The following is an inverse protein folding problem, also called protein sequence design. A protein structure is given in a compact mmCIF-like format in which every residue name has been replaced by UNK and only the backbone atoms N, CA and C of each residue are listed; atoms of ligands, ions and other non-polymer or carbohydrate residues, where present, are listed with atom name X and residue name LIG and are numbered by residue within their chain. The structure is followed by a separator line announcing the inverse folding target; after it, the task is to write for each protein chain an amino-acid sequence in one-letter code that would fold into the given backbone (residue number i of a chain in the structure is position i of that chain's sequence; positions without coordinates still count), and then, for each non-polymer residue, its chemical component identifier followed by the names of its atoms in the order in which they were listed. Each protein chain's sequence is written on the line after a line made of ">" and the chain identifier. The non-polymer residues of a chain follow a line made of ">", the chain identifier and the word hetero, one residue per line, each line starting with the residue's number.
data_IF_508466001506
#
_entry.id   IF_508466001506
#
_cell.length_a   1.000
_cell.length_b   1.000
_cell.length_c   1.000
_cell.angle_alpha   90.00
_cell.angle_beta   90.00
_cell.angle_gamma   90.00
#
_symmetry.space_group_name_H-M   'P 1'
#
loop_
_entity.id
_entity.type
_entity.pdbx_description
1 polymer ?
#
# COMPACT_ATOMS: atom_id res chain seq x y z
N UNK A 1 63.79 9.60 38.25
CA UNK A 1 62.61 10.68 38.21
C UNK A 1 61.67 10.68 36.64
N UNK A 2 61.60 9.83 36.00
CA UNK A 2 61.24 10.00 34.68
C UNK A 2 60.63 8.76 34.16
N UNK A 3 60.15 7.48 35.12
CA UNK A 3 59.57 6.98 33.70
C UNK A 3 57.90 6.83 33.98
N UNK A 4 57.12 7.40 34.73
CA UNK A 4 56.11 7.89 34.77
C UNK A 4 55.35 8.73 33.80
N UNK A 5 56.51 9.76 33.64
CA UNK A 5 55.34 10.78 32.38
C UNK A 5 55.14 9.83 31.11
N UNK A 6 56.10 8.93 30.60
CA UNK A 6 55.34 8.46 29.00
C UNK A 6 54.71 7.06 29.01
N UNK A 7 54.09 7.16 30.15
CA UNK A 7 52.68 6.15 30.29
C UNK A 7 51.47 7.17 30.39
N UNK A 8 51.30 7.89 30.78
CA UNK A 8 50.41 9.19 30.69
C UNK A 8 49.97 9.68 29.13
N UNK A 9 51.08 10.07 28.81
CA UNK A 9 51.10 10.73 27.46
C UNK A 9 50.97 9.96 26.10
N UNK A 10 50.91 8.78 26.46
CA UNK A 10 50.49 7.50 25.17
C UNK A 10 49.03 7.02 25.32
N UNK A 11 48.90 7.43 26.52
CA UNK A 11 46.78 7.49 26.74
C UNK A 11 45.93 8.46 26.87
N UNK A 12 46.71 9.65 26.70
CA UNK A 12 46.13 10.86 26.20
C UNK A 12 46.11 10.84 24.67
N UNK A 13 46.95 10.37 23.87
CA UNK A 13 47.10 10.38 22.32
C UNK A 13 45.99 9.48 21.54
N UNK A 14 45.57 8.07 22.63
CA UNK A 14 44.72 7.37 21.43
C UNK A 14 43.08 8.21 21.71
N UNK A 15 43.17 9.02 22.30
CA UNK A 15 41.61 9.62 22.73
C UNK A 15 41.31 10.57 21.41
N UNK A 16 42.43 11.10 21.04
CA UNK A 16 41.85 12.17 19.97
C UNK A 16 41.53 11.94 18.50
N UNK A 17 41.75 10.74 17.81
CA UNK A 17 41.56 10.54 16.58
C UNK A 17 39.87 9.88 16.29
N UNK A 18 39.19 9.57 17.20
CA UNK A 18 37.83 9.06 16.99
C UNK A 18 37.27 9.62 15.67
N UNK A 19 36.86 9.32 14.70
CA UNK A 19 36.17 10.33 13.68
C UNK A 19 35.55 10.36 13.80
N UNK A 20 34.42 11.40 13.93
CA UNK A 20 33.28 11.98 14.57
C UNK A 20 32.76 11.06 13.70
N UNK A 21 31.76 10.10 15.22
CA UNK A 21 30.55 9.10 14.81
C UNK A 21 29.64 9.72 14.20
N UNK A 22 29.55 9.66 12.62
CA UNK A 22 28.11 10.34 12.00
C UNK A 22 27.27 9.49 12.75
N UNK A 23 26.56 10.60 13.19
CA UNK A 23 25.37 10.75 13.75
C UNK A 23 24.51 10.18 12.31
N UNK A 24 24.01 9.14 12.36
CA UNK A 24 23.90 8.95 10.93
C UNK A 24 21.72 9.52 11.31
N UNK A 25 21.58 10.24 10.92
CA UNK A 25 20.00 10.86 11.33
C UNK A 25 19.09 9.42 11.35
N UNK A 26 18.69 8.81 12.33
CA UNK A 26 17.96 7.57 12.33
C UNK A 26 16.78 8.05 11.15
N UNK A 27 16.37 7.64 10.02
CA UNK A 27 15.44 8.41 9.46
C UNK A 27 14.65 6.98 9.74
N UNK A 28 13.38 7.70 10.45
CA UNK A 28 12.30 6.58 10.73
C UNK A 28 12.17 5.63 9.69
N UNK A 29 12.43 4.53 10.10
CA UNK A 29 12.57 3.02 8.78
C UNK A 29 10.50 3.68 8.54
N UNK A 30 10.53 3.35 7.52
CA UNK A 30 8.90 3.04 6.69
C UNK A 30 7.89 1.92 7.83
N UNK A 31 8.82 0.99 8.35
CA UNK A 31 8.15 0.12 9.01
C UNK A 31 7.91 0.59 10.22
N UNK A 32 8.67 1.49 10.98
CA UNK A 32 8.64 2.24 12.32
C UNK A 32 6.87 3.17 11.73
N UNK A 33 6.95 4.05 11.12
CA UNK A 33 6.24 5.11 10.93
C UNK A 33 5.23 4.09 10.34
N UNK A 34 5.00 3.32 9.94
CA UNK A 34 3.68 1.82 9.87
C UNK A 34 3.19 1.96 11.28
N UNK A 35 3.98 1.02 11.98
CA UNK A 35 3.91 0.58 12.88
C UNK A 35 3.05 1.78 13.92
N UNK A 36 3.53 3.46 14.05
CA UNK A 36 3.17 4.34 14.66
C UNK A 36 1.97 4.66 14.20
N UNK A 37 1.37 4.60 13.23
CA UNK A 37 -0.38 5.03 12.75
C UNK A 37 -0.83 3.87 12.96
N UNK A 38 -0.60 2.65 12.87
CA UNK A 38 -1.29 1.34 13.29
C UNK A 38 -2.19 1.58 14.85
N UNK A 39 -0.62 1.52 15.47
CA UNK A 39 -0.78 1.93 16.66
C UNK A 39 -2.15 3.14 17.30
N UNK A 40 -1.64 3.81 16.56
CA UNK A 40 -2.68 5.40 16.96
C UNK A 40 -4.10 5.11 16.27
N UNK A 41 -4.13 4.28 15.10
CA UNK A 41 -5.57 3.64 14.54
C UNK A 41 -6.29 3.07 15.19
N UNK A 42 -5.87 2.08 15.88
CA UNK A 42 -6.00 0.66 17.13
C UNK A 42 -6.64 1.68 17.74
N UNK A 43 -6.11 2.34 18.28
CA UNK A 43 -6.75 3.58 19.68
C UNK A 43 -7.98 4.51 19.12
N UNK A 44 -7.98 5.04 18.20
CA UNK A 44 -9.38 6.28 17.80
C UNK A 44 -10.02 4.94 17.14
N UNK A 45 -10.13 4.14 16.61
CA UNK A 45 -10.87 2.86 16.50
C UNK A 45 -11.69 1.80 17.45
N UNK A 46 -10.93 1.97 18.63
CA UNK A 46 -11.30 1.01 19.25
C UNK A 46 -12.37 2.14 20.40
N UNK A 47 -11.70 3.41 20.72
CA UNK A 47 -12.15 4.20 21.13
C UNK A 47 -13.81 4.53 20.98
N UNK A 48 -13.42 4.87 19.28
CA UNK A 48 -14.90 5.18 18.52
C UNK A 48 -15.60 4.15 18.63
N UNK A 49 -14.95 3.14 18.29
CA UNK A 49 -16.24 1.65 18.94
C UNK A 49 -16.99 1.64 20.05
N UNK A 50 -15.69 1.45 20.81
CA UNK A 50 -16.85 1.63 22.38
C UNK A 50 -18.11 2.57 22.58
N UNK A 51 -17.49 3.52 22.14
CA UNK A 51 -18.12 5.11 22.31
C UNK A 51 -19.90 4.62 21.53
N UNK A 52 -20.03 4.22 20.06
CA UNK A 52 -20.87 3.67 19.60
C UNK A 52 -21.59 2.58 20.12
N UNK A 53 -20.64 1.99 20.96
CA UNK A 53 -21.63 0.28 21.23
C UNK A 53 -21.86 0.73 22.99
N UNK A 54 -21.85 1.43 22.99
CA UNK A 54 -22.58 1.54 24.52
C UNK A 54 -24.12 0.73 24.72
N UNK A 55 -23.74 0.56 26.00
CA UNK A 55 -25.31 -0.47 26.28
C UNK A 55 -25.78 -1.90 25.17
N UNK A 56 -25.03 -1.79 23.87
CA UNK A 56 -25.53 -2.68 23.20
C UNK A 56 -24.53 -4.05 22.85
N UNK A 57 -25.62 -5.32 21.87
CA UNK A 57 -24.81 -6.38 21.75
C UNK A 57 -24.89 -6.06 20.70
N UNK A 58 -23.22 -6.37 19.73
CA UNK A 58 -23.54 -5.70 18.27
C UNK A 58 -23.10 -7.25 17.35
N UNK A 59 -23.80 -7.44 16.73
CA UNK A 59 -23.29 -8.67 16.13
C UNK A 59 -21.75 -8.31 14.90
N UNK A 60 -21.16 -9.09 14.76
CA UNK A 60 -20.15 -9.66 13.94
C UNK A 60 -20.59 -8.78 12.59
N UNK A 61 -21.22 -9.07 12.30
CA UNK A 61 -22.26 -8.62 10.53
C UNK A 61 -23.77 -8.08 10.57
N UNK A 62 -24.39 -7.83 9.94
CA UNK A 62 -25.31 -7.64 9.42
C UNK A 62 -25.26 -8.75 8.09
N UNK A 63 -26.40 -9.93 8.81
CA UNK A 63 -26.46 -11.18 8.30
C UNK A 63 -26.16 -11.12 6.51
N UNK A 64 -25.65 -12.32 6.04
CA UNK A 64 -25.42 -12.04 4.61
C UNK A 64 -27.23 -12.06 3.42
N UNK A 65 -28.14 -12.24 4.30
CA UNK A 65 -29.44 -12.26 3.99
C UNK A 65 -30.30 -10.59 4.04
N UNK A 66 -29.43 -9.65 5.14
CA UNK A 66 -30.73 -8.66 5.23
C UNK A 66 -29.19 -7.49 4.82
N UNK A 67 -28.47 -7.44 4.08
CA UNK A 67 -27.80 -6.53 3.32
C UNK A 67 -26.94 -5.73 4.41
N UNK A 68 -25.62 -5.55 4.69
CA UNK A 68 -24.97 -5.06 5.57
C UNK A 68 -24.96 -3.36 5.91
N UNK A 69 -25.51 -2.75 4.93
CA UNK A 69 -26.03 -1.27 4.91
C UNK A 69 -27.36 -1.32 5.78
N UNK A 70 -27.75 -2.36 6.04
CA UNK A 70 -29.59 -2.66 5.92
C UNK A 70 -29.69 -2.47 7.68
N UNK A 71 -29.03 -3.53 8.41
CA UNK A 71 -29.16 -4.13 9.83
C UNK A 71 -27.58 -3.07 10.51
N UNK A 72 -28.29 -1.81 10.86
CA UNK A 72 -27.70 -0.83 12.14
C UNK A 72 -26.24 -0.66 12.17
N UNK A 73 -25.69 -0.66 13.62
CA UNK A 73 -23.99 -0.91 13.52
C UNK A 73 -24.05 -2.08 13.63
N UNK A 74 -22.37 -2.72 13.34
CA UNK A 74 -21.73 -3.85 13.24
C UNK A 74 -20.24 -3.75 13.68
N UNK A 75 -19.87 -4.49 13.78
CA UNK A 75 -18.71 -4.67 13.77
C UNK A 75 -17.99 -4.68 12.33
N UNK A 76 -18.29 -5.83 11.74
CA UNK A 76 -17.57 -5.05 9.99
C UNK A 76 -17.65 -4.13 9.77
N UNK A 77 -19.19 -3.56 9.40
CA UNK A 77 -19.14 -2.25 9.11
C UNK A 77 -18.17 -1.08 9.79
N UNK A 78 -18.65 -0.73 11.12
CA UNK A 78 -17.26 0.37 11.90
C UNK A 78 -16.29 -0.30 11.37
N UNK A 79 -15.76 -1.34 11.65
CA UNK A 79 -14.48 -1.49 11.15
C UNK A 79 -14.08 -0.84 9.37
N UNK A 80 -14.84 -1.38 8.64
CA UNK A 80 -15.15 -0.81 7.26
C UNK A 80 -14.61 0.95 7.12
N UNK A 81 -15.59 1.45 8.21
CA UNK A 81 -15.66 2.81 8.22
C UNK A 81 -14.42 3.16 9.19
N UNK A 82 -14.12 2.25 9.66
CA UNK A 82 -12.82 3.15 10.13
C UNK A 82 -11.67 3.16 9.43
N UNK A 83 -11.04 2.45 8.72
CA UNK A 83 -10.40 1.75 7.68
C UNK A 83 -10.51 2.68 6.46
N UNK A 84 -11.87 3.06 5.94
CA UNK A 84 -12.02 4.36 5.10
C UNK A 84 -11.61 5.71 5.35
N UNK A 85 -12.18 6.07 6.58
CA UNK A 85 -11.26 7.06 7.70
C UNK A 85 -9.82 7.48 7.78
N UNK A 86 -9.41 6.22 8.13
CA UNK A 86 -8.01 6.26 8.71
C UNK A 86 -7.05 5.20 7.84
N UNK A 87 -7.35 4.72 6.87
CA UNK A 87 -6.21 4.60 5.82
C UNK A 87 -5.94 5.47 5.03
N UNK A 88 -6.72 6.73 4.92
CA UNK A 88 -6.07 8.07 3.64
C UNK A 88 -4.47 8.43 4.31
N UNK A 89 -4.90 8.72 6.02
CA UNK A 89 -3.53 9.24 6.23
C UNK A 89 -2.31 8.08 6.66
N UNK A 90 -2.75 6.82 6.60
CA UNK A 90 -2.09 6.00 6.94
C UNK A 90 -1.14 5.85 5.60
N UNK A 91 -1.68 5.62 4.39
CA UNK A 91 -0.99 5.95 3.28
C UNK A 91 -0.08 6.94 2.96
N UNK A 92 -1.00 8.05 3.60
CA UNK A 92 -0.64 9.38 3.06
C UNK A 92 0.80 9.58 3.22
N UNK A 93 1.02 9.05 5.03
CA UNK A 93 2.11 9.30 5.33
C UNK A 93 3.32 8.81 5.05
N UNK A 94 3.24 7.63 4.39
CA UNK A 94 4.46 6.78 3.88
C UNK A 94 4.53 7.08 2.38
N UNK A 95 3.29 7.01 1.94
CA UNK A 95 3.51 7.89 0.62
C UNK A 95 3.97 8.93 0.11
N UNK A 96 3.86 9.92 0.93
CA UNK A 96 4.98 11.14 0.74
C UNK A 96 6.32 10.96 0.98
N UNK A 97 6.50 10.51 2.09
CA UNK A 97 8.24 10.15 2.26
C UNK A 97 8.73 8.69 1.95
N UNK A 98 8.08 8.67 0.50
CA UNK A 98 9.04 7.41 -0.43
C UNK A 98 9.83 8.94 -1.33
N UNK A 99 10.83 9.08 -1.47
CA UNK A 99 11.96 9.45 -2.45
C UNK A 99 11.27 9.43 -4.08
N UNK A 100 11.06 10.25 -4.70
CA UNK A 100 10.80 10.06 -5.77
C UNK A 100 11.08 11.20 -6.76
N UNK A 101 11.64 11.16 -7.85
CA UNK A 101 11.87 12.18 -9.08
C UNK A 101 11.05 12.97 -9.10
N UNK A 102 11.70 14.22 -9.33
CA UNK A 102 10.49 15.63 -9.48
C UNK A 102 9.93 15.75 -10.71
N UNK A 103 8.97 15.53 -11.26
CA UNK A 103 8.25 15.82 -12.51
C UNK A 103 8.13 16.87 -12.59
N UNK A 104 8.12 17.45 -14.22
CA UNK A 104 8.14 19.05 -14.68
C UNK A 104 6.85 19.59 -14.23
N UNK A 105 6.67 20.34 -13.43
CA UNK A 105 5.80 21.22 -12.98
C UNK A 105 4.38 21.60 -14.31
N UNK A 106 3.79 20.83 -14.84
CA UNK A 106 2.50 22.18 -15.93
C UNK A 106 1.31 21.56 -15.48
N UNK A 107 0.16 22.22 -15.49
CA UNK A 107 -1.20 22.20 -14.44
C UNK A 107 -1.41 20.81 -14.88
N UNK A 108 -1.31 20.78 -16.20
CA UNK A 108 -1.99 19.21 -16.83
C UNK A 108 -1.77 18.31 -16.19
N UNK A 109 -0.33 18.20 -15.66
CA UNK A 109 0.40 16.88 -14.49
C UNK A 109 -0.36 17.19 -13.03
N UNK A 110 -0.72 18.43 -12.65
CA UNK A 110 -1.12 18.27 -11.48
C UNK A 110 -2.86 17.86 -11.43
N UNK A 111 -3.50 17.91 -12.25
CA UNK A 111 -4.81 17.47 -12.28
C UNK A 111 -4.44 15.59 -12.36
N UNK A 112 -3.84 15.10 -12.97
CA UNK A 112 -3.55 13.63 -12.99
C UNK A 112 -3.06 12.83 -12.21
N UNK A 113 -2.33 14.00 -11.72
CA UNK A 113 -1.00 13.44 -10.66
C UNK A 113 -2.30 13.02 -9.06
N UNK A 114 -3.06 14.10 -8.91
CA UNK A 114 -4.15 13.83 -7.74
C UNK A 114 -5.22 12.85 -8.15
N UNK A 115 -5.61 12.38 -9.80
CA UNK A 115 -6.86 12.07 -10.09
C UNK A 115 -5.79 10.10 -9.42
N UNK A 116 -4.60 10.30 -10.03
CA UNK A 116 -3.50 8.87 -9.87
C UNK A 116 -3.68 8.82 -8.63
N UNK A 117 -3.18 9.61 -7.39
CA UNK A 117 -2.88 9.51 -6.49
C UNK A 117 -4.40 8.66 -5.68
N UNK A 118 -5.70 9.69 -5.44
CA UNK A 118 -6.73 9.11 -5.55
C UNK A 118 -7.40 7.89 -5.60
N UNK A 119 -7.06 7.37 -6.28
CA UNK A 119 -7.62 6.14 -7.33
C UNK A 119 -6.67 5.40 -6.34
N UNK A 120 -5.16 5.10 -6.21
CA UNK A 120 -4.65 4.38 -5.12
C UNK A 120 -5.20 4.27 -4.10
N UNK A 121 -5.50 5.24 -3.01
CA UNK A 121 -5.81 5.51 -1.77
C UNK A 121 -7.03 4.94 -2.05
N UNK A 122 -8.05 5.17 -2.76
CA UNK A 122 -9.27 4.32 -2.63
C UNK A 122 -9.47 2.98 -2.88
N UNK A 123 -8.28 2.48 -3.93
CA UNK A 123 -8.19 0.97 -3.91
C UNK A 123 -7.76 0.24 -2.82
N UNK A 124 -6.73 0.93 -2.27
CA UNK A 124 -6.15 0.07 -0.63
C UNK A 124 -6.96 -0.06 0.22
N UNK A 125 -7.91 1.49 0.28
CA UNK A 125 -8.92 1.64 1.27
C UNK A 125 -10.33 0.77 0.76
N UNK A 126 -10.81 0.55 0.02
CA UNK A 126 -11.90 -0.18 -0.64
C UNK A 126 -11.37 -1.82 -0.81
N UNK A 127 -10.39 -2.32 -1.12
CA UNK A 127 -9.83 -3.82 -1.04
C UNK A 127 -9.87 -4.15 0.33
N UNK A 128 -9.55 -3.31 1.64
CA UNK A 128 -9.38 -3.23 2.67
C UNK A 128 -10.36 -3.26 3.39
N UNK A 129 -11.32 -2.16 3.31
CA UNK A 129 -12.97 -2.53 3.58
C UNK A 129 -13.83 -3.37 3.00
N UNK A 130 -13.73 -3.87 1.91
CA UNK A 130 -14.52 -4.84 1.49
C UNK A 130 -14.00 -6.18 1.69
N UNK A 131 -12.27 -6.66 1.77
CA UNK A 131 -12.17 -7.77 2.51
C UNK A 131 -12.84 -7.69 4.04
N UNK A 132 -12.76 -6.86 5.08
CA UNK A 132 -13.13 -7.14 6.20
C UNK A 132 -15.20 -6.93 6.19
N UNK A 133 -15.20 -6.75 5.21
CA UNK A 133 -17.43 -6.51 5.55
C UNK A 133 -16.99 -8.10 5.23
N UNK A 134 -16.60 -8.86 4.21
CA UNK A 134 -16.91 -10.11 3.53
C UNK A 134 -16.55 -10.85 4.14
N UNK A 135 -15.42 -10.80 5.08
CA UNK A 135 -14.94 -11.63 6.11
C UNK A 135 -15.66 -11.55 7.22
N UNK A 136 -15.89 -10.63 8.31
CA UNK A 136 -16.74 -10.73 8.91
C UNK A 136 -18.76 -11.35 8.61
N UNK A 137 -18.82 -11.14 7.10
CA UNK A 137 -20.32 -11.37 6.84
C UNK A 137 -20.15 -13.20 7.03
N UNK A 138 -18.94 -13.64 6.33
CA UNK A 138 -18.70 -15.02 6.77
C UNK A 138 -18.49 -15.95 8.23
N UNK A 139 -17.70 -14.71 8.60
CA UNK A 139 -17.77 -15.46 10.03
C UNK A 139 -19.14 -15.00 10.95
N UNK A 140 -19.96 -14.36 10.77
CA UNK A 140 -21.04 -14.23 11.62
C UNK A 140 -22.22 -15.29 11.34
N UNK A 141 -22.31 -15.72 9.99
CA UNK A 141 -23.25 -16.99 9.50
C UNK A 141 -22.53 -18.12 10.21
N UNK A 142 -20.83 -18.32 10.10
CA UNK A 142 -20.29 -19.28 10.70
C UNK A 142 -20.26 -19.97 12.64
N UNK A 143 -20.64 -17.92 12.52
CA UNK A 143 -20.40 -18.19 14.76
C UNK A 143 -22.02 -18.26 14.61
N UNK A 144 -23.20 -18.70 13.90
CA UNK A 144 -24.97 -18.60 13.88
C UNK A 144 -25.35 -17.47 14.60
N UNK A 145 -24.53 -16.23 13.96
CA UNK A 145 -24.95 -14.97 14.48
C UNK A 145 -24.72 -14.17 15.66
N UNK A 146 -23.36 -14.84 16.45
CA UNK A 146 -22.87 -14.57 17.39
C UNK A 146 -23.12 -13.00 17.55
N UNK A 147 -22.93 -12.31 19.00
CA UNK A 147 -23.70 -10.87 18.96
C UNK A 147 -22.50 -10.78 20.59
N UNK A 148 -21.47 -10.00 20.56
CA UNK A 148 -20.37 -9.84 21.25
C UNK A 148 -20.85 -8.27 22.36
N UNK A 149 -20.16 -8.53 23.28
CA UNK A 149 -20.34 -7.61 24.19
C UNK A 149 -19.19 -6.27 23.82
N UNK A 150 -19.82 -4.91 24.06
CA UNK A 150 -19.48 -3.44 23.67
C UNK A 150 -17.90 -4.16 23.56
N UNK A 151 -16.91 -4.26 24.73
CA UNK A 151 -16.06 -3.87 25.10
C UNK A 151 -15.01 -4.90 24.22
N UNK A 152 -15.59 -6.07 24.15
CA UNK A 152 -14.49 -7.28 22.86
C UNK A 152 -15.06 -6.74 21.47
N UNK A 153 -16.20 -6.15 21.42
CA UNK A 153 -16.94 -6.00 19.84
C UNK A 153 -15.72 -4.22 19.57
N UNK A 154 -15.64 -3.35 20.87
CA UNK A 154 -14.22 -2.25 20.43
C UNK A 154 -12.86 -2.68 19.79
N UNK A 155 -12.90 -3.90 21.06
CA UNK A 155 -11.43 -4.67 20.93
C UNK A 155 -10.90 -4.89 19.54
N UNK A 156 -12.10 -5.69 18.82
CA UNK A 156 -12.05 -5.91 17.20
C UNK A 156 -11.95 -5.27 16.22
N UNK A 157 -12.79 -4.00 16.33
CA UNK A 157 -12.88 -2.96 15.56
C UNK A 157 -11.32 -2.23 15.45
N UNK A 158 -10.90 -2.27 16.49
CA UNK A 158 -9.19 -1.42 16.72
C UNK A 158 -8.59 -2.59 16.23
N UNK A 159 -8.34 -3.54 16.81
CA UNK A 159 -7.63 -4.41 16.14
C UNK A 159 -7.25 -4.50 14.57
N UNK A 160 -8.17 -4.93 13.97
CA UNK A 160 -8.56 -5.10 12.54
C UNK A 160 -8.63 -3.90 11.50
N UNK A 161 -8.94 -2.68 12.12
CA UNK A 161 -8.76 -1.28 11.49
C UNK A 161 -7.15 -1.17 11.89
N UNK A 162 -6.41 -1.07 12.83
CA UNK A 162 -4.93 -1.22 13.12
C UNK A 162 -4.33 -2.24 11.85
N UNK A 163 -4.59 -3.42 12.43
CA UNK A 163 -3.75 -4.20 10.86
C UNK A 163 -4.20 -3.61 9.35
N UNK A 164 -5.14 -3.29 9.16
CA UNK A 164 -5.54 -2.93 7.45
C UNK A 164 -4.63 -1.64 7.06
N UNK A 165 -4.90 -0.79 8.29
CA UNK A 165 -3.93 0.73 8.36
C UNK A 165 -2.48 0.51 8.24
N UNK A 166 -1.53 -0.58 9.04
CA UNK A 166 -0.57 -1.20 8.85
C UNK A 166 0.09 -1.36 7.47
N UNK A 167 -1.05 -2.76 6.87
CA UNK A 167 -1.12 -2.89 5.99
C UNK A 167 -0.92 -2.06 4.91
N UNK A 168 -1.83 -0.98 4.48
CA UNK A 168 -2.41 0.15 3.59
C UNK A 168 -0.80 0.46 3.88
N UNK A 169 -0.01 1.33 5.05
CA UNK A 169 1.00 1.97 5.15
C UNK A 169 1.73 1.87 4.30
N UNK A 170 2.18 0.06 4.37
CA UNK A 170 3.45 -0.50 4.26
C UNK A 170 3.36 -0.58 2.65
N UNK A 171 2.29 -0.55 2.07
CA UNK A 171 1.76 -0.25 0.85
C UNK A 171 2.29 0.38 -0.17
N UNK A 172 1.50 2.18 0.87
CA UNK A 172 1.94 3.14 0.08
C UNK A 172 3.40 3.59 -0.05
N UNK A 173 4.40 2.89 0.87
CA UNK A 173 6.10 3.10 0.51
C UNK A 173 6.61 2.18 -1.13
N UNK A 174 5.66 1.35 -1.21
CA UNK A 174 5.91 -0.16 -2.53
C UNK A 174 5.05 0.04 -3.68
N UNK A 175 4.93 1.53 -3.92
CA UNK A 175 4.06 1.55 -5.14
C UNK A 175 4.83 0.57 -6.26
N UNK A 176 4.14 0.38 -6.88
CA UNK A 176 4.95 -0.27 -8.60
C UNK A 176 3.70 -0.71 -9.59
N UNK A 177 4.35 -0.38 -10.86
CA UNK A 177 3.51 -0.47 -11.51
C UNK A 177 2.41 -2.45 -11.52
N UNK A 178 3.60 -3.15 -11.95
CA UNK A 178 3.38 -4.54 -11.10
C UNK A 178 2.03 -4.61 -10.66
N UNK A 179 2.49 -3.81 -9.02
CA UNK A 179 1.20 -4.01 -7.87
C UNK A 179 0.24 -3.09 -8.19
N UNK A 180 0.39 -2.27 -9.16
CA UNK A 180 -1.18 -1.41 -9.42
C UNK A 180 -1.90 -3.17 -10.53
N UNK A 181 -1.61 -3.55 -11.10
CA UNK A 181 -1.97 -3.91 -11.89
C UNK A 181 -2.85 -5.24 -11.49
N UNK A 182 -2.39 -6.18 -10.29
CA UNK A 182 -2.45 -7.10 -8.99
C UNK A 182 -3.65 -6.39 -8.00
N UNK A 183 -3.52 -5.45 -8.02
CA UNK A 183 -4.51 -4.71 -6.90
C UNK A 183 -5.35 -4.04 -7.44
N UNK A 184 -6.17 -3.76 -8.70
CA UNK A 184 -6.96 -3.40 -9.55
C UNK A 184 -7.94 -4.90 -9.59
N UNK A 185 -7.04 -5.82 -10.07
CA UNK A 185 -7.78 -7.27 -10.31
C UNK A 185 -8.46 -7.93 -8.87
N UNK A 186 -7.71 -7.59 -8.27
CA UNK A 186 -8.42 -7.81 -6.55
C UNK A 186 -9.45 -7.06 -5.84
N UNK A 187 -9.24 -5.73 -6.57
CA UNK A 187 -10.12 -5.07 -6.12
C UNK A 187 -11.32 -5.45 -6.88
N UNK A 188 -11.75 -5.79 -8.26
CA UNK A 188 -12.17 -6.18 -8.98
C UNK A 188 -13.01 -7.06 -8.08
N UNK A 189 -12.58 -8.21 -8.01
CA UNK A 189 -12.63 -9.58 -7.32
C UNK A 189 -13.18 -9.20 -6.18
N UNK A 190 -12.66 -8.47 -4.90
CA UNK A 190 -13.03 -8.20 -4.08
C UNK A 190 -14.59 -7.62 -4.13
N UNK A 191 -14.47 -6.97 -4.68
CA UNK A 191 -15.94 -5.28 -5.03
C UNK A 191 -16.94 -6.73 -5.65
N UNK A 192 -16.78 -7.32 -6.59
CA UNK A 192 -17.75 -7.99 -7.03
C UNK A 192 -17.99 -9.48 -6.20
N UNK A 193 -17.40 -10.19 -5.57
CA UNK A 193 -17.67 -10.78 -4.43
C UNK A 193 -18.64 -10.33 -3.41
N UNK A 194 -17.85 -9.14 -2.62
CA UNK A 194 -18.74 -7.93 -1.68
C UNK A 194 -20.31 -8.04 -1.98
N UNK A 195 -20.70 -7.71 -3.21
CA UNK A 195 -21.73 -7.06 -3.81
C UNK A 195 -22.56 -8.39 -4.24
N UNK A 196 -22.00 -9.72 -4.49
CA UNK A 196 -22.75 -10.66 -4.49
C UNK A 196 -22.85 -11.37 -3.10
N UNK A 197 -22.54 -11.24 -2.18
CA UNK A 197 -22.76 -11.63 -0.65
C UNK A 197 -23.46 -10.66 0.22
N UNK A 198 -24.13 -9.72 -0.51
CA UNK A 198 -25.42 -8.48 -0.20
C UNK A 198 -26.22 -8.59 -0.73
N UNK A 199 -25.88 -9.67 -1.82
CA UNK A 199 -27.35 -9.73 -2.55
C UNK A 199 -28.59 -10.79 -2.06
N UNK A 200 -29.45 -10.69 -2.40
CA UNK A 200 -30.85 -11.63 -1.60
C UNK A 200 -30.69 -12.36 -2.68
N UNK A 201 -30.70 -12.32 -4.34
CA UNK A 201 -31.48 -12.44 -5.40
C UNK A 201 -30.36 -13.38 -6.00
N UNK A 202 -30.62 -14.98 -5.82
CA UNK A 202 -29.77 -15.97 -6.22
C UNK A 202 -29.72 -16.02 -7.64
N UNK A 203 -30.19 -14.81 -8.72
CA UNK A 203 -30.22 -14.40 -9.59
C UNK A 203 -29.19 -13.00 -10.26
N UNK A 204 -29.19 -12.78 -9.05
CA UNK A 204 -28.50 -11.39 -9.04
C UNK A 204 -27.06 -11.14 -10.11
N UNK A 205 -26.18 -12.40 -10.45
CA UNK A 205 -25.11 -12.26 -11.18
C UNK A 205 -25.28 -11.94 -12.67
N UNK A 206 -26.46 -12.56 -13.01
CA UNK A 206 -26.96 -12.34 -14.41
C UNK A 206 -27.85 -11.19 -14.81
N UNK A 207 -28.32 -10.81 -13.68
CA UNK A 207 -29.13 -9.07 -13.89
C UNK A 207 -27.76 -8.10 -13.94
N UNK A 208 -26.79 -8.08 -12.96
CA UNK A 208 -25.92 -7.05 -12.71
C UNK A 208 -24.81 -7.49 -13.89
N UNK A 209 -24.54 -8.24 -14.34
CA UNK A 209 -23.64 -8.19 -15.04
C UNK A 209 -24.13 -7.97 -16.81
N UNK A 210 -25.40 -8.72 -16.98
CA UNK A 210 -26.15 -8.89 -18.17
C UNK A 210 -26.50 -6.63 -18.40
N UNK A 211 -27.29 -6.37 -17.29
CA UNK A 211 -28.13 -4.94 -17.75
C UNK A 211 -26.65 -4.43 -17.29
N UNK A 212 -25.63 -4.45 -16.72
CA UNK A 212 -25.00 -3.79 -16.30
C UNK A 212 -25.56 -2.86 -14.81
N UNK A 213 -25.61 -3.14 -13.55
CA UNK A 213 -25.72 -2.51 -12.44
C UNK A 213 -27.07 -1.83 -11.81
N UNK A 214 -27.89 -2.23 -13.09
CA UNK A 214 -29.54 -1.72 -12.88
C UNK A 214 -30.18 -2.15 -11.29
N UNK A 215 -30.49 -1.00 -10.28
CA UNK A 215 -30.80 -0.69 -9.30
C UNK A 215 -30.61 -0.17 -7.93
N UNK A 216 -31.20 0.62 -6.67
CA UNK A 216 -31.02 0.87 -5.56
C UNK A 216 -30.43 -0.20 -4.50
N UNK A 217 -30.54 -1.15 -4.96
CA UNK A 217 -30.31 -2.29 -3.66
C UNK A 217 -28.77 -2.15 -3.33
N UNK A 218 -28.29 -2.08 -1.74
CA UNK A 218 -26.71 -2.35 -1.76
C UNK A 218 -26.19 -2.64 -2.58
N UNK A 219 -26.23 -4.49 -2.63
CA UNK A 219 -25.47 -4.76 -3.87
C UNK A 219 -25.29 -4.16 -5.11
N UNK A 220 -25.93 -3.91 -5.75
CA UNK A 220 -26.13 -2.37 -6.70
C UNK A 220 -25.19 -1.45 -6.57
N UNK A 221 -25.22 -0.79 -5.81
CA UNK A 221 -24.49 0.67 -4.95
C UNK A 221 -22.74 0.37 -5.01
N UNK A 222 -22.74 -1.30 -4.03
CA UNK A 222 -21.39 -1.72 -3.91
C UNK A 222 -20.51 -2.04 -5.10
N UNK A 223 -21.52 -2.64 -5.99
CA UNK A 223 -20.79 -3.25 -7.19
C UNK A 223 -20.44 -1.72 -8.50
N UNK A 224 -21.98 -0.53 -8.56
CA UNK A 224 -21.45 0.54 -8.88
C UNK A 224 -20.29 1.52 -8.25
N UNK A 225 -19.58 0.97 -7.04
CA UNK A 225 -18.97 1.72 -6.84
C UNK A 225 -18.10 1.34 -7.07
N UNK A 226 -17.37 0.23 -7.54
CA UNK A 226 -16.35 -0.59 -7.38
C UNK A 226 -15.73 -0.31 -9.06
N UNK A 227 -16.69 -0.57 -9.81
CA UNK A 227 -16.62 -0.02 -11.41
C UNK A 227 -16.14 1.32 -11.39
N UNK A 228 -16.79 2.31 -11.01
CA UNK A 228 -16.48 4.07 -10.66
C UNK A 228 -14.81 3.94 -10.37
N UNK A 229 -14.52 3.17 -9.26
CA UNK A 229 -13.17 3.21 -8.38
C UNK A 229 -12.09 2.19 -9.50
N UNK A 230 -12.49 1.72 -9.71
CA UNK A 230 -11.89 0.82 -10.83
C UNK A 230 -11.74 1.17 -12.39
N UNK A 231 -12.49 1.98 -12.53
CA UNK A 231 -12.28 2.83 -13.85
C UNK A 231 -11.16 3.85 -14.01
N UNK A 232 -11.32 4.45 -12.26
CA UNK A 232 -10.39 5.86 -11.78
C UNK A 232 -9.12 5.24 -12.19
N UNK A 233 -8.71 3.86 -11.58
CA UNK A 233 -7.52 3.18 -11.38
C UNK A 233 -7.00 2.72 -12.67
N UNK A 234 -8.16 2.61 -13.62
CA UNK A 234 -7.46 2.48 -14.93
C UNK A 234 -6.73 3.43 -15.91
N UNK A 235 -7.82 4.56 -15.82
CA UNK A 235 -7.08 6.02 -16.02
C UNK A 235 -5.76 5.92 -15.42
N UNK A 236 -5.55 6.21 -14.04
CA UNK A 236 -3.92 6.07 -13.55
C UNK A 236 -3.00 4.78 -14.09
N UNK A 237 -3.10 3.96 -14.45
CA UNK A 237 -1.97 2.90 -15.02
C UNK A 237 -1.99 3.80 -16.52
N UNK A 238 -3.22 4.06 -16.65
CA UNK A 238 -2.98 4.39 -18.56
C UNK A 238 -1.70 5.75 -19.00
N UNK A 239 -2.23 6.36 -17.58
CA UNK A 239 -0.93 7.58 -17.24
C UNK A 239 0.35 6.90 -17.30
N UNK A 240 0.69 5.78 -15.94
CA UNK A 240 2.18 5.99 -15.61
C UNK A 240 2.70 4.96 -16.96
N UNK A 241 1.55 3.93 -17.78
CA UNK A 241 2.28 3.47 -18.97
C UNK A 241 2.59 4.63 -20.13
N UNK A 242 1.72 5.36 -20.21
CA UNK A 242 2.32 6.84 -20.96
C UNK A 242 3.47 7.40 -21.34
N UNK A 243 3.49 7.99 -19.64
CA UNK A 243 4.84 8.28 -19.75
C UNK A 243 6.19 7.21 -19.68
N UNK A 244 5.86 5.65 -19.12
CA UNK A 244 6.82 5.08 -19.36
C UNK A 244 7.09 4.58 -20.79
N UNK A 245 6.05 4.75 -22.11
CA UNK A 245 6.46 4.79 -22.84
C UNK A 245 7.22 6.31 -23.80
N UNK A 246 6.94 7.27 -23.20
CA UNK A 246 7.14 8.38 -23.57
C UNK A 246 8.95 8.56 -23.38
N UNK A 247 9.31 7.40 -22.28
CA UNK A 247 10.26 7.71 -22.11
C UNK A 247 11.21 6.68 -22.55
N UNK A 248 10.32 5.72 -22.94
CA UNK A 248 11.31 4.53 -23.98
C UNK A 248 11.22 5.12 -25.57
N UNK A 249 10.70 5.99 -26.28
CA UNK A 249 10.81 6.67 -27.04
C UNK A 249 11.68 8.15 -27.14
N UNK A 250 11.71 8.52 -26.30
CA UNK A 250 12.95 9.43 -26.30
C UNK A 250 14.50 8.30 -25.93
N UNK A 251 14.77 7.42 -26.45
CA UNK A 251 15.40 6.41 -25.94
C UNK A 251 16.69 7.07 -25.91
N UNK A 252 18.14 5.98 -25.53
CA UNK A 252 19.38 6.53 -24.96
C UNK A 252 20.35 6.94 -26.47
N UNK A 253 19.90 8.71 -27.08
CA UNK A 253 20.61 9.31 -27.93
C UNK A 253 20.99 10.04 -27.13
N UNK A 254 22.11 10.23 -27.30
CA UNK A 254 23.76 10.35 -27.07
C UNK A 254 24.30 9.92 -26.36
N UNK A 255 25.19 9.05 -26.22
CA UNK A 255 26.86 9.13 -25.35
C UNK A 255 26.79 10.52 -24.97
N UNK A 256 26.85 10.95 -24.15
CA UNK A 256 27.70 12.56 -23.19
C UNK A 256 29.10 11.64 -22.90
N UNK A 257 29.74 11.72 -24.36
CA UNK A 257 31.04 11.94 -24.49
C UNK A 257 31.52 13.26 -22.80
N UNK A 258 32.29 12.35 -22.18
CA UNK A 258 32.62 13.27 -20.94
C UNK A 258 33.60 14.39 -21.57
N UNK A 259 33.19 15.84 -21.58
CA UNK A 259 33.56 16.65 -21.81
C UNK A 259 34.61 16.81 -20.16
N UNK A 260 35.53 15.96 -20.60
CA UNK A 260 37.03 16.13 -19.47
C UNK A 260 37.69 15.43 -20.54
N UNK A 261 38.57 15.98 -20.89
CA UNK A 261 40.04 15.68 -21.96
C UNK A 261 40.92 14.97 -20.78
N UNK A 262 40.60 13.38 -20.38
CA UNK A 262 41.58 12.96 -19.72
C UNK A 262 41.26 11.50 -20.00
N UNK A 263 41.15 10.83 -21.35
CA UNK A 263 40.82 9.73 -21.66
C UNK A 263 42.62 9.16 -21.13
N UNK A 264 42.48 7.97 -20.22
CA UNK A 264 43.35 7.16 -20.70
C UNK A 264 43.07 5.68 -19.48
N UNK A 265 43.16 4.48 -20.54
CA UNK A 265 43.18 3.37 -20.15
C UNK A 265 42.04 2.80 -18.91
N UNK A 266 41.23 2.12 -19.17
CA UNK A 266 40.42 0.96 -18.55
C UNK A 266 39.52 0.23 -19.11
N UNK A 267 39.32 -0.05 -20.78
CA UNK A 267 38.43 -0.55 -21.20
C UNK A 267 38.32 -1.09 -22.42
N UNK A 268 39.66 -1.83 -22.85
CA UNK A 268 39.84 -2.56 -23.89
C UNK A 268 40.72 -3.64 -23.72
N UNK A 269 40.21 -4.38 -22.92
CA UNK A 269 40.56 -5.84 -22.19
C UNK A 269 39.20 -6.79 -21.78
N UNK A 270 38.68 -6.80 -22.55
CA UNK A 270 37.31 -7.79 -22.70
C UNK A 270 36.49 -8.08 -23.93
N UNK A 271 37.85 -7.82 -25.15
CA UNK A 271 36.75 -9.02 -26.13
C UNK A 271 38.09 -9.69 -26.72
N UNK A 272 38.86 -10.12 -26.42
CA UNK A 272 40.55 -11.11 -27.12
C UNK A 272 40.56 -12.12 -27.10
N UNK A 273 39.99 -12.89 -25.77
CA UNK A 273 40.14 -14.49 -25.35
C UNK A 273 38.93 -15.11 -25.63
N UNK A 274 38.87 -15.30 -27.08
CA UNK A 274 37.94 -16.17 -27.78
C UNK A 274 39.58 -16.86 -28.55
N UNK A 275 39.63 -18.09 -28.64
CA UNK A 275 40.27 -19.27 -29.58
C UNK A 275 42.15 -19.11 -29.14
N UNK A 276 41.69 -20.50 -28.88
CA UNK A 276 43.39 -21.22 -29.38
C UNK A 276 42.87 -23.08 -28.98
N UNK A 277 42.81 -23.44 -30.34
CA UNK A 277 43.32 -24.98 -29.96
C UNK A 277 44.46 -25.30 -30.03
N UNK A 278 45.48 -26.92 -29.58
CA UNK A 278 46.23 -26.66 -30.45
C UNK A 278 46.55 -27.89 -31.35
N UNK A 279 46.93 -27.09 -32.19
CA UNK A 279 47.53 -27.52 -33.79
C UNK A 279 49.08 -27.78 -33.60
N UNK A 280 49.39 -29.19 -33.74
CA UNK A 280 50.75 -29.55 -33.76
C UNK A 280 52.01 -29.49 -35.23
N UNK A 281 53.04 -29.03 -35.09
CA UNK A 281 53.50 -29.25 -36.42
C UNK A 281 54.72 -30.36 -36.24
N UNK A 282 54.95 -31.10 -36.70
CA UNK A 282 56.17 -32.09 -37.18
C UNK A 282 57.48 -31.70 -37.08
N UNK A 283 58.46 -32.96 -36.66
CA UNK A 283 59.66 -33.26 -37.42
C UNK A 283 58.82 -33.83 -38.53
#
# INVERSE_FOLDING_TARGET
>A
MTSTESAADARTAGIADAPPRSRIPRGVSVESRALLVAIGSVAVASAAAAVLFLEMRVPLSGGLAAGFLDEGLSVGVTAAAAVAVLGVPAFLSTYVSAPRPRRPRRIGHRIRSVVDLAALVLVHIGIAALGLLGSFAVLQDAFLRLALDSWTAAGIVGLVSGLATYFIALSGARVSTTSLSSLLGLFLIAGALSAMLTANDPLWWDKNLSALGVGITASAVIFNATLIVAGLVVVGIADRVAVDLAGWRGGPDRGAAPRDGSASCRWACCSSACCSPPSGRSA
#
